data_IF_058246964006
#
_entry.id   IF_058246964006
#
_cell.length_a   1.000
_cell.length_b   1.000
_cell.length_c   1.000
_cell.angle_alpha   90.00
_cell.angle_beta   90.00
_cell.angle_gamma   90.00
#
_symmetry.space_group_name_H-M   'P 1'
#
loop_
_entity.id
_entity.type
_entity.pdbx_description
1 polymer ?
#
# COMPACT_ATOMS: atom_id res chain seq x y z
N UNK A 1 19.03 14.84 5.42
CA UNK A 1 19.02 13.59 5.37
C UNK A 1 18.85 13.14 7.03
N UNK A 2 17.61 12.49 7.22
CA UNK A 2 17.50 11.97 8.48
C UNK A 2 18.06 10.04 8.87
N UNK A 3 18.84 10.18 9.57
CA UNK A 3 19.47 9.20 10.08
C UNK A 3 18.18 8.46 11.20
N UNK A 4 17.98 7.88 11.09
CA UNK A 4 16.98 6.81 12.13
C UNK A 4 17.45 5.28 12.34
N UNK A 5 17.66 4.95 13.57
CA UNK A 5 18.06 3.56 13.80
C UNK A 5 16.88 2.61 13.59
N UNK A 6 15.61 3.09 13.56
CA UNK A 6 14.81 2.44 12.64
C UNK A 6 13.85 3.59 11.51
N UNK A 7 13.87 2.94 10.48
CA UNK A 7 13.79 3.38 9.53
C UNK A 7 11.93 3.28 9.27
N UNK A 8 11.54 2.69 9.84
CA UNK A 8 9.65 2.68 9.84
C UNK A 8 9.40 3.81 10.00
N UNK A 9 10.14 4.24 11.62
CA UNK A 9 9.55 5.10 12.70
C UNK A 9 9.76 6.60 11.98
N UNK A 10 10.84 7.13 11.38
CA UNK A 10 10.96 7.64 10.69
C UNK A 10 10.21 7.93 9.31
N UNK A 11 9.58 6.82 8.95
CA UNK A 11 8.77 7.14 7.65
C UNK A 11 7.74 7.31 8.32
N UNK A 12 7.05 6.81 9.36
CA UNK A 12 5.42 7.35 10.13
C UNK A 12 5.76 8.69 10.19
N UNK A 13 6.64 9.29 11.45
CA UNK A 13 6.94 10.51 11.94
C UNK A 13 6.84 11.49 10.47
N UNK A 14 7.25 11.58 9.59
CA UNK A 14 7.10 12.29 8.20
C UNK A 14 5.92 12.35 7.41
N UNK A 15 5.30 10.79 7.57
CA UNK A 15 3.96 10.88 6.54
C UNK A 15 2.90 11.78 7.98
N UNK A 16 3.42 11.69 9.08
CA UNK A 16 2.20 12.27 10.03
C UNK A 16 2.41 14.24 10.21
N UNK A 17 3.60 14.34 10.33
CA UNK A 17 4.12 15.87 10.24
C UNK A 17 3.99 16.29 8.99
N UNK A 18 4.24 15.79 7.79
CA UNK A 18 3.58 16.21 6.50
C UNK A 18 2.65 16.20 6.09
N UNK A 19 1.77 15.38 6.94
CA UNK A 19 0.03 15.38 6.39
C UNK A 19 0.21 14.58 4.86
N UNK A 20 0.86 13.65 4.95
CA UNK A 20 1.52 13.14 3.84
C UNK A 20 0.12 12.02 3.57
N UNK A 21 -0.85 11.70 2.53
CA UNK A 21 -2.18 11.02 2.43
C UNK A 21 -1.94 9.52 1.13
N UNK A 22 -0.44 9.66 0.98
CA UNK A 22 0.21 8.31 0.92
C UNK A 22 1.78 7.89 0.23
N UNK A 23 2.13 6.41 0.73
CA UNK A 23 3.19 6.46 1.06
C UNK A 23 4.02 5.64 -0.09
N UNK A 24 4.81 5.73 -1.25
CA UNK A 24 5.07 4.60 -1.98
C UNK A 24 6.45 4.26 -2.08
N UNK A 25 6.35 3.15 -1.73
CA UNK A 25 7.78 2.03 -1.37
C UNK A 25 7.86 0.79 -2.24
N UNK A 26 8.63 0.74 -2.90
CA UNK A 26 9.50 0.06 -3.26
C UNK A 26 9.83 -1.65 -2.64
N UNK A 27 9.33 -2.56 -3.30
CA UNK A 27 9.35 -3.70 -3.01
C UNK A 27 10.52 -4.43 -3.94
N UNK A 28 11.65 -4.78 -3.60
CA UNK A 28 12.56 -5.62 -4.52
C UNK A 28 11.69 -7.60 -4.62
N UNK A 29 11.88 -7.73 -5.69
CA UNK A 29 11.66 -9.02 -6.07
C UNK A 29 12.97 -9.45 -6.34
N UNK A 30 13.29 -10.69 -6.03
CA UNK A 30 14.49 -11.53 -6.04
C UNK A 30 14.50 -12.40 -7.30
N UNK A 31 14.99 -12.56 -8.38
CA UNK A 31 14.96 -13.44 -9.48
C UNK A 31 14.71 -14.95 -9.49
N UNK A 32 15.10 -15.11 -8.35
CA UNK A 32 14.69 -16.93 -7.86
C UNK A 32 13.25 -17.06 -7.53
N UNK A 33 12.50 -16.09 -6.79
CA UNK A 33 11.20 -16.25 -6.20
C UNK A 33 10.48 -15.32 -6.49
N UNK A 34 9.12 -16.11 -7.54
CA UNK A 34 7.63 -15.66 -8.38
C UNK A 34 7.18 -14.46 -6.91
N UNK A 35 7.80 -14.43 -5.82
CA UNK A 35 6.86 -13.50 -4.62
C UNK A 35 7.89 -12.43 -4.25
N UNK A 36 6.74 -11.49 -4.30
CA UNK A 36 7.64 -10.24 -3.55
C UNK A 36 8.16 -10.32 -2.27
N UNK A 37 9.38 -10.04 -2.10
CA UNK A 37 10.06 -10.02 -0.62
C UNK A 37 9.88 -8.94 0.01
N UNK A 38 9.44 -8.71 1.54
CA UNK A 38 8.84 -7.64 2.34
C UNK A 38 9.98 -8.22 3.21
N UNK A 39 10.27 -6.69 3.54
CA UNK A 39 11.37 -6.43 4.44
C UNK A 39 10.71 -6.40 5.87
N UNK A 40 11.18 -6.03 7.02
CA UNK A 40 10.80 -5.89 7.98
C UNK A 40 10.34 -4.79 8.31
N UNK A 41 10.83 -4.01 7.53
CA UNK A 41 10.69 -2.57 7.88
C UNK A 41 9.26 -2.17 6.42
N UNK A 42 8.87 -3.09 5.84
CA UNK A 42 7.92 -2.90 4.87
C UNK A 42 6.65 -3.43 5.89
N UNK A 43 6.86 -4.71 6.45
CA UNK A 43 5.53 -5.58 7.04
C UNK A 43 5.57 -4.23 8.32
N UNK A 44 6.28 -3.42 9.01
CA UNK A 44 6.00 -2.19 10.05
C UNK A 44 5.23 -1.34 9.59
N UNK A 45 5.54 -0.70 7.75
CA UNK A 45 5.01 -0.18 7.58
C UNK A 45 3.37 -0.02 6.90
N UNK A 46 3.12 -1.56 6.39
CA UNK A 46 1.86 -1.96 5.88
C UNK A 46 0.92 -2.16 7.67
N UNK A 47 1.49 -2.56 8.55
CA UNK A 47 0.66 -2.81 9.79
C UNK A 47 0.58 -1.05 10.74
N UNK A 48 1.56 -0.10 10.46
CA UNK A 48 1.40 0.70 11.44
C UNK A 48 1.49 2.07 10.72
N UNK A 49 1.27 2.30 9.48
CA UNK A 49 1.48 3.49 8.71
C UNK A 49 -0.47 4.06 8.79
N UNK A 50 -0.31 5.26 9.42
CA UNK A 50 -1.57 6.07 9.74
C UNK A 50 -2.17 5.90 7.81
N UNK A 51 -1.36 5.99 6.77
CA UNK A 51 -2.01 6.54 5.24
C UNK A 51 -1.40 5.22 4.60
N UNK A 52 -2.07 4.72 3.46
CA UNK A 52 -1.75 3.95 3.07
C UNK A 52 -0.35 3.42 2.24
N UNK A 53 -0.36 2.63 2.44
CA UNK A 53 1.44 1.90 1.90
C UNK A 53 1.42 1.70 0.55
N UNK A 54 1.34 1.76 -0.48
CA UNK A 54 1.98 1.65 -1.54
C UNK A 54 3.29 0.09 -1.96
N UNK A 55 2.98 -0.88 -2.20
CA UNK A 55 4.16 -1.66 -2.60
C UNK A 55 4.07 -1.72 -3.62
N UNK A 56 5.39 -0.74 -4.46
CA UNK A 56 5.55 -1.05 -5.86
C UNK A 56 6.81 -1.83 -6.36
N UNK A 57 6.22 -2.88 -7.25
CA UNK A 57 7.59 -3.84 -8.01
C UNK A 57 8.35 -3.12 -8.58
N UNK A 58 9.73 -3.75 -8.86
CA UNK A 58 10.79 -3.29 -9.16
C UNK A 58 10.60 -3.77 -11.14
N UNK A 59 9.44 -4.13 -11.48
CA UNK A 59 9.07 -4.56 -12.74
C UNK A 59 8.31 -3.73 -13.19
N UNK A 60 8.48 -3.75 -14.51
CA UNK A 60 7.09 -2.79 -15.46
C UNK A 60 5.92 -3.47 -15.54
N UNK A 61 5.00 -2.95 -15.12
CA UNK A 61 3.30 -3.06 -14.92
C UNK A 61 2.63 -4.06 -16.93
N UNK A 62 2.38 -5.07 -16.96
CA UNK A 62 2.29 -5.69 -18.39
C UNK A 62 0.77 -4.81 -18.61
N UNK A 63 1.07 -4.82 -20.01
CA UNK A 63 -0.30 -4.26 -20.51
C UNK A 63 -1.54 -4.99 -20.35
N UNK A 64 -2.08 -4.21 -20.26
CA UNK A 64 -3.85 -4.87 -19.86
C UNK A 64 -3.86 -5.16 -18.24
N UNK A 65 -3.04 -4.77 -17.57
CA UNK A 65 -2.66 -5.39 -16.05
C UNK A 65 -4.09 -4.81 -15.54
N UNK A 66 -4.95 -5.64 -14.62
CA UNK A 66 -5.89 -5.30 -13.91
C UNK A 66 -5.41 -4.62 -12.69
N UNK A 67 -7.08 -3.98 -11.85
CA UNK A 67 -6.56 -3.44 -10.75
C UNK A 67 -7.75 -3.78 -9.88
N UNK A 68 -7.22 -5.07 -8.97
CA UNK A 68 -8.02 -5.62 -7.86
C UNK A 68 -8.22 -5.11 -6.43
N UNK A 69 -9.39 -5.49 -5.61
CA UNK A 69 -9.62 -5.03 -4.65
C UNK A 69 -10.14 -5.66 -3.07
N UNK A 70 -9.33 -6.19 -2.41
CA UNK A 70 -9.68 -6.96 -1.15
C UNK A 70 -10.10 -6.28 -0.76
N UNK A 71 -11.41 -7.13 -0.45
CA UNK A 71 -12.73 -6.66 0.27
C UNK A 71 -12.96 -7.63 1.80
N UNK A 72 -13.04 -7.34 3.21
CA UNK A 72 -13.26 -8.14 4.14
C UNK A 72 -14.88 -8.30 3.90
N UNK A 73 -15.30 -9.72 3.47
CA UNK A 73 -17.02 -9.97 3.40
C UNK A 73 -17.21 -11.22 4.65
N UNK A 74 -16.63 -11.14 5.88
CA UNK A 74 -16.59 -12.85 6.56
C UNK A 74 -16.73 -11.98 8.10
N UNK A 75 -17.30 -10.55 8.71
CA UNK A 75 -17.24 -9.98 9.45
C UNK A 75 -18.42 -9.24 9.28
N UNK A 76 -19.49 -9.53 10.12
CA UNK A 76 -20.49 -8.52 10.36
C UNK A 76 -20.06 -7.51 11.28
N UNK A 77 -19.15 -6.92 11.53
CA UNK A 77 -18.72 -5.83 12.11
C UNK A 77 -19.03 -4.43 11.47
N UNK A 78 -19.45 -3.42 11.56
CA UNK A 78 -19.78 -2.37 10.99
C UNK A 78 -18.50 -1.76 10.25
N UNK A 79 -17.80 -1.82 11.42
CA UNK A 79 -16.17 -0.89 10.59
C UNK A 79 -15.87 -1.20 9.35
N UNK A 80 -15.80 -2.42 9.32
CA UNK A 80 -15.44 -3.58 7.83
C UNK A 80 -15.86 -3.33 6.85
N UNK A 81 -16.76 -3.02 6.62
CA UNK A 81 -17.92 -1.95 5.81
C UNK A 81 -17.56 -0.59 5.80
N UNK A 82 -17.14 -0.41 6.05
CA UNK A 82 -16.92 1.29 5.94
C UNK A 82 -15.43 1.22 5.61
N UNK A 83 -14.89 0.25 5.97
CA UNK A 83 -13.48 0.19 5.29
C UNK A 83 -13.32 -0.02 3.77
N UNK A 84 -14.05 -1.22 3.35
CA UNK A 84 -14.36 -1.73 2.16
C UNK A 84 -14.92 -0.85 1.28
N UNK A 85 -15.85 0.23 1.36
CA UNK A 85 -16.64 1.12 0.77
C UNK A 85 -15.33 2.38 0.72
N UNK A 86 -14.65 2.53 1.54
CA UNK A 86 -13.14 3.22 1.25
C UNK A 86 -12.22 2.73 0.34
N UNK A 87 -12.45 1.55 0.06
CA UNK A 87 -11.43 1.42 -1.18
C UNK A 87 -12.05 1.26 -2.48
N UNK A 88 -13.21 0.77 -2.17
CA UNK A 88 -13.88 0.37 -3.69
C UNK A 88 -14.24 2.29 -4.15
N UNK A 89 -14.25 3.17 -3.41
CA UNK A 89 -14.28 4.70 -3.38
C UNK A 89 -12.88 5.05 -4.28
N UNK A 90 -12.08 4.86 -3.53
CA UNK A 90 -10.51 5.15 -3.75
C UNK A 90 -10.30 4.30 -5.16
N UNK A 91 -10.43 2.95 -4.99
CA UNK A 91 -10.12 2.66 -6.52
C UNK A 91 -10.74 2.70 -7.47
N UNK A 92 -12.05 3.56 -7.49
CA UNK A 92 -12.72 4.26 -8.70
C UNK A 92 -12.29 5.65 -9.33
N UNK A 93 -11.83 6.16 -8.00
CA UNK A 93 -11.21 7.46 -7.83
C UNK A 93 -9.64 7.35 -8.98
N UNK A 94 -8.65 6.05 -8.66
CA UNK A 94 -7.55 5.97 -9.32
C UNK A 94 -7.45 5.85 -10.50
N UNK A 95 -8.79 5.04 -10.50
CA UNK A 95 -9.15 4.19 -12.58
C UNK A 95 -9.02 5.41 -13.39
N UNK A 96 -9.51 6.54 -13.08
CA UNK A 96 -9.52 7.67 -13.43
C UNK A 96 -8.42 9.13 -13.61
N UNK A 97 -7.47 8.47 -13.07
CA UNK A 97 -6.22 9.22 -13.06
C UNK A 97 -5.73 8.68 -13.82
N UNK A 98 -5.34 9.00 -15.37
CA UNK A 98 -4.96 7.98 -16.47
C UNK A 98 -3.43 7.52 -15.84
N UNK A 99 -2.70 8.61 -15.13
CA UNK A 99 -0.85 8.40 -15.00
C UNK A 99 -0.39 7.86 -13.66
N UNK A 100 -1.15 7.11 -13.41
CA UNK A 100 -0.92 6.08 -12.39
C UNK A 100 -0.71 4.85 -12.07
N UNK A 101 0.66 4.29 -12.24
CA UNK A 101 0.56 2.51 -12.57
C UNK A 101 0.15 1.96 -11.61
N UNK A 102 -1.20 1.02 -12.25
CA UNK A 102 -1.86 0.31 -11.75
C UNK A 102 -1.51 -0.70 -10.78
N UNK A 103 -1.02 -0.59 -9.55
CA UNK A 103 -1.05 -1.75 -8.66
C UNK A 103 -1.83 -1.91 -7.43
N UNK A 104 -1.31 -3.41 -7.09
CA UNK A 104 -2.35 -3.89 -6.35
C UNK A 104 -1.24 -4.93 -5.00
N UNK A 105 -1.06 -4.47 -4.10
CA UNK A 105 -1.58 -5.01 -3.04
C UNK A 105 -1.78 -4.00 -2.17
N UNK A 106 -3.70 -3.88 -1.81
CA UNK A 106 -3.95 -3.51 -0.80
C UNK A 106 -3.52 -4.21 0.41
N UNK A 107 -2.64 -3.84 0.77
CA UNK A 107 -2.17 -3.81 2.34
C UNK A 107 -3.14 -3.42 3.13
N UNK A 108 -4.95 -3.81 3.60
CA UNK A 108 -5.42 -2.88 4.54
C UNK A 108 -4.98 -3.92 5.39
N UNK A 109 -4.21 -4.17 6.55
CA UNK A 109 -4.71 -4.41 8.07
C UNK A 109 -4.65 -3.49 9.04
N UNK A 110 -5.84 -2.60 8.89
CA UNK A 110 -7.19 -1.97 9.80
C UNK A 110 -8.40 -2.00 9.34
#
# INVERSE_FOLDING_TARGET
>A
MVWHNRPFEAIIQEVISGGHDLVLKMAHQHDRLEAVIFTPTDWHLLRKCPSPVWMVKDQPWPEGGKALVAVNLASEEPYHNALNEKLVKRRSNWRNKSTIPKFIWLALIR
#
